data_IF_747543026386
#
_entry.id   IF_747543026386
#
_cell.length_a   1.000
_cell.length_b   1.000
_cell.length_c   1.000
_cell.angle_alpha   90.00
_cell.angle_beta   90.00
_cell.angle_gamma   90.00
#
_symmetry.space_group_name_H-M   'P 1'
#
loop_
_entity.id
_entity.type
_entity.pdbx_description
1 polymer ?
#
# COMPACT_ATOMS: atom_id res chain seq x y z
N UNK A 1 9.50 11.69 19.48
CA UNK A 1 10.60 12.76 19.35
C UNK A 1 11.26 12.73 18.11
N UNK A 2 12.04 11.49 18.16
CA UNK A 2 12.89 11.14 16.86
C UNK A 2 11.99 10.89 15.56
N UNK A 3 10.78 10.32 15.35
CA UNK A 3 10.24 10.49 14.03
C UNK A 3 10.12 11.97 13.59
N UNK A 4 9.45 13.08 13.98
CA UNK A 4 9.87 15.11 13.71
C UNK A 4 10.93 15.16 13.48
N UNK A 5 12.20 14.64 14.18
CA UNK A 5 13.39 15.38 14.24
C UNK A 5 13.89 14.92 12.59
N UNK A 6 13.80 13.36 12.26
CA UNK A 6 14.02 12.65 11.08
C UNK A 6 13.00 13.50 9.85
N UNK A 7 11.96 13.69 10.50
CA UNK A 7 11.07 14.30 9.42
C UNK A 7 11.45 15.57 8.52
N UNK A 8 11.64 16.11 9.71
CA UNK A 8 11.78 17.65 9.45
C UNK A 8 12.96 18.65 9.30
N UNK A 9 14.11 18.24 10.12
CA UNK A 9 15.64 18.30 10.48
C UNK A 9 16.26 17.25 9.37
N UNK A 10 16.63 16.12 9.31
CA UNK A 10 17.30 14.97 8.70
C UNK A 10 16.54 15.08 7.70
N UNK A 11 16.11 14.20 6.97
CA UNK A 11 15.53 13.56 6.04
C UNK A 11 14.58 13.93 5.27
N UNK A 12 13.33 14.99 5.72
CA UNK A 12 12.89 15.54 5.31
C UNK A 12 13.10 16.53 4.14
N UNK A 13 14.34 17.80 4.47
CA UNK A 13 14.90 19.06 4.05
C UNK A 13 15.33 18.35 2.38
N UNK A 14 16.43 17.27 3.15
CA UNK A 14 17.23 16.89 2.40
C UNK A 14 16.12 16.18 0.94
N UNK A 15 15.42 15.28 0.93
CA UNK A 15 13.99 14.82 0.19
C UNK A 15 13.46 15.48 -0.42
N UNK A 16 13.09 16.92 0.47
CA UNK A 16 11.99 17.81 -0.29
C UNK A 16 13.03 18.53 -1.15
N UNK A 17 14.25 18.90 -1.48
CA UNK A 17 15.21 19.76 -2.10
C UNK A 17 15.69 19.19 -2.82
N UNK A 18 15.95 17.77 -3.24
CA UNK A 18 16.48 16.74 -3.98
C UNK A 18 15.25 16.13 -4.91
N UNK A 19 14.29 16.08 -4.56
CA UNK A 19 13.04 15.46 -5.08
C UNK A 19 11.84 16.35 -4.88
N UNK A 20 11.66 17.11 -5.70
CA UNK A 20 10.31 17.92 -6.22
C UNK A 20 9.35 17.12 -6.13
N UNK A 21 8.34 17.37 -5.33
CA UNK A 21 6.95 16.57 -4.74
C UNK A 21 6.09 17.38 -5.09
N UNK A 22 5.02 17.10 -5.94
CA UNK A 22 3.65 17.98 -6.43
C UNK A 22 2.58 16.97 -5.34
N UNK A 23 1.87 17.57 -4.58
CA UNK A 23 0.94 16.98 -3.85
C UNK A 23 -0.28 17.08 -4.07
N UNK A 24 -1.12 16.25 -4.04
CA UNK A 24 -2.82 16.47 -4.23
C UNK A 24 -3.65 15.98 -3.33
N UNK A 25 -4.75 16.43 -2.92
CA UNK A 25 -5.95 16.03 -2.21
C UNK A 25 -5.01 16.07 0.06
N UNK A 26 -4.21 16.28 0.22
CA UNK A 26 -3.46 16.19 1.11
C UNK A 26 -4.79 16.24 2.33
N UNK A 27 -5.40 17.18 1.93
CA UNK A 27 -6.91 17.74 2.75
C UNK A 27 -8.04 16.57 2.92
N UNK A 28 -8.03 15.61 2.05
CA UNK A 28 -8.73 14.34 2.37
C UNK A 28 -8.13 13.49 3.26
N UNK A 29 -6.92 13.97 4.50
CA UNK A 29 -6.56 12.93 5.53
C UNK A 29 -7.28 13.51 6.61
N UNK A 30 -8.50 12.92 7.03
CA UNK A 30 -9.07 13.80 8.37
C UNK A 30 -7.36 13.69 9.66
N UNK A 31 -8.13 14.70 10.23
CA UNK A 31 -7.12 15.42 10.83
C UNK A 31 -6.69 14.33 12.57
N UNK A 32 -7.66 13.61 12.88
CA UNK A 32 -7.96 13.04 14.32
C UNK A 32 -8.77 11.19 13.66
N UNK A 33 -8.54 10.61 14.61
CA UNK A 33 -9.28 9.30 14.34
C UNK A 33 -8.14 8.36 13.48
N UNK A 34 -8.42 6.85 13.45
CA UNK A 34 -7.70 5.95 12.89
C UNK A 34 -8.08 6.22 11.38
N UNK A 35 -6.95 5.87 10.59
CA UNK A 35 -6.78 6.05 9.39
C UNK A 35 -5.90 5.18 8.29
N UNK A 36 -6.30 4.23 7.33
CA UNK A 36 -5.56 3.13 6.68
C UNK A 36 -5.39 4.41 5.21
N UNK A 37 -3.86 4.70 5.12
CA UNK A 37 -3.40 4.82 3.73
C UNK A 37 -3.08 4.02 3.09
N UNK A 38 -3.93 3.58 1.97
CA UNK A 38 -3.69 2.66 1.17
C UNK A 38 -3.21 3.49 -0.33
N UNK A 39 -1.63 2.76 -0.31
CA UNK A 39 -1.08 3.08 -1.54
C UNK A 39 -0.61 2.07 -2.56
N UNK A 40 -0.33 2.34 -3.67
CA UNK A 40 0.28 1.43 -5.14
C UNK A 40 1.40 1.49 -4.54
N UNK A 41 2.73 0.23 -4.46
CA UNK A 41 3.81 0.26 -4.09
C UNK A 41 4.95 0.64 -5.77
N UNK A 42 5.49 0.73 -5.80
CA UNK A 42 6.18 1.07 -7.34
C UNK A 42 7.59 1.09 -7.10
N UNK A 43 8.23 1.56 -5.37
CA UNK A 43 10.03 1.72 -4.63
C UNK A 43 9.90 1.74 -3.70
N UNK A 44 10.89 1.76 -3.34
CA UNK A 44 11.31 1.91 -1.42
C UNK A 44 10.92 3.21 -1.15
N UNK A 45 11.34 3.83 -2.20
CA UNK A 45 11.08 5.75 -1.89
C UNK A 45 9.88 5.94 -1.55
N UNK A 46 8.86 4.87 -1.87
CA UNK A 46 7.53 5.58 -1.62
C UNK A 46 7.25 5.71 0.12
N UNK A 47 7.76 4.86 0.88
CA UNK A 47 7.99 4.37 2.36
C UNK A 47 8.17 5.80 3.02
N UNK A 48 9.07 6.36 2.03
CA UNK A 48 9.55 7.53 2.40
C UNK A 48 8.86 8.70 2.03
N UNK A 49 8.72 8.90 0.71
CA UNK A 49 8.38 10.38 0.65
C UNK A 49 6.42 10.79 0.94
N UNK A 50 5.84 9.24 0.82
CA UNK A 50 4.68 9.43 1.77
C UNK A 50 4.43 10.33 3.01
N UNK A 51 5.11 9.50 4.07
CA UNK A 51 5.23 10.11 5.55
C UNK A 51 5.47 11.52 5.59
N UNK A 52 6.65 11.88 4.29
CA UNK A 52 6.94 13.16 4.12
C UNK A 52 5.76 14.41 3.99
N UNK A 53 4.99 13.61 3.59
CA UNK A 53 3.82 15.14 2.98
C UNK A 53 2.55 14.77 3.62
N UNK A 54 2.61 14.16 4.70
CA UNK A 54 1.08 13.54 5.49
C UNK A 54 1.70 14.46 7.40
N UNK A 55 0.53 15.08 7.47
CA UNK A 55 0.95 15.94 8.65
C UNK A 55 0.87 15.44 9.89
N UNK A 56 0.29 14.05 9.99
CA UNK A 56 0.39 12.82 10.96
C UNK A 56 1.80 12.24 11.07
N UNK A 57 1.83 11.67 11.98
CA UNK A 57 2.71 10.61 11.69
C UNK A 57 2.39 9.27 11.08
N UNK A 58 2.74 8.63 9.86
CA UNK A 58 2.39 7.68 9.41
C UNK A 58 3.43 6.51 9.91
N UNK A 59 2.12 5.12 10.23
CA UNK A 59 2.83 4.03 10.47
C UNK A 59 2.96 2.98 9.92
N UNK A 60 4.43 2.30 9.44
CA UNK A 60 3.75 1.25 8.45
C UNK A 60 4.54 0.01 9.22
N UNK A 61 4.25 -1.09 8.87
CA UNK A 61 4.55 -2.61 9.48
C UNK A 61 5.75 -2.89 8.58
N UNK A 62 6.87 -3.61 9.76
CA UNK A 62 7.76 -3.24 9.18
C UNK A 62 8.70 -5.03 9.76
N UNK A 63 9.22 -5.78 9.04
CA UNK A 63 10.18 -6.97 9.26
C UNK A 63 10.92 -6.71 10.96
N UNK A 64 10.21 -7.62 11.96
CA UNK A 64 10.96 -7.58 13.04
C UNK A 64 12.61 -7.72 13.26
N UNK A 65 13.02 -8.63 11.97
CA UNK A 65 14.29 -8.56 12.23
C UNK A 65 15.39 -7.59 12.42
N UNK A 66 14.62 -6.16 11.50
CA UNK A 66 14.98 -5.12 11.56
C UNK A 66 15.20 -3.61 12.92
N UNK A 67 14.52 -4.49 14.02
CA UNK A 67 14.68 -4.17 15.31
C UNK A 67 15.29 -4.93 16.03
N UNK A 68 15.30 -5.80 15.62
CA UNK A 68 16.09 -7.49 16.53
C UNK A 68 17.50 -7.50 16.39
N UNK A 69 18.35 -7.28 15.45
CA UNK A 69 19.46 -7.58 14.72
C UNK A 69 20.45 -6.89 16.10
N UNK A 70 21.39 -7.67 16.39
CA UNK A 70 22.27 -7.08 17.77
C UNK A 70 23.12 -6.33 17.29
N UNK A 71 24.25 -5.89 18.41
CA UNK A 71 25.16 -4.93 18.18
C UNK A 71 25.05 -3.67 17.78
N UNK A 72 25.44 -2.87 17.46
CA UNK A 72 26.20 -1.56 16.86
C UNK A 72 24.94 -0.63 15.63
N UNK A 73 25.11 -1.96 14.86
CA UNK A 73 24.72 -1.62 13.80
C UNK A 73 23.11 -2.17 13.71
N UNK A 74 22.72 -3.13 14.25
CA UNK A 74 21.44 -3.59 14.96
C UNK A 74 21.07 -2.19 15.71
N UNK A 75 21.21 -1.50 16.53
CA UNK A 75 20.82 -0.59 17.31
C UNK A 75 20.46 0.78 16.20
N UNK A 76 21.61 1.29 15.25
CA UNK A 76 21.33 2.15 14.38
C UNK A 76 20.02 1.85 13.41
N UNK A 77 20.29 0.43 13.13
CA UNK A 77 18.58 0.64 12.40
C UNK A 77 17.72 0.49 12.76
N UNK A 78 17.63 0.26 14.38
CA UNK A 78 16.59 0.36 15.45
C UNK A 78 16.18 1.78 15.34
N UNK A 79 17.15 2.42 15.35
CA UNK A 79 16.90 3.63 16.07
C UNK A 79 16.24 4.96 14.48
N UNK A 80 16.74 3.87 13.49
CA UNK A 80 16.54 4.36 12.46
C UNK A 80 15.09 4.28 11.69
N UNK A 81 14.63 3.00 11.96
CA UNK A 81 13.41 2.43 11.25
C UNK A 81 11.95 2.98 12.24
N UNK A 82 12.41 2.74 13.19
CA UNK A 82 11.77 3.48 14.51
C UNK A 82 11.45 5.12 14.16
N UNK A 83 12.07 5.42 13.87
CA UNK A 83 12.49 7.40 13.20
C UNK A 83 12.05 7.62 12.35
N UNK A 84 11.64 6.60 11.69
CA UNK A 84 10.85 6.73 9.80
C UNK A 84 9.60 6.34 10.50
N UNK A 85 9.02 5.80 11.58
CA UNK A 85 7.58 5.39 11.90
C UNK A 85 7.52 4.15 11.51
N UNK A 86 8.11 2.71 11.59
CA UNK A 86 8.08 1.67 11.18
C UNK A 86 7.58 1.04 12.50
N UNK A 87 7.22 0.11 12.39
CA UNK A 87 6.79 -1.01 13.50
C UNK A 87 7.51 -2.18 13.46
N UNK A 88 7.69 -3.27 14.32
CA UNK A 88 7.93 -4.37 14.11
C UNK A 88 6.58 -5.45 13.98
N UNK A 89 6.65 -6.22 13.04
CA UNK A 89 5.85 -7.42 13.32
C UNK A 89 6.95 -8.81 13.04
N UNK A 90 6.02 -9.45 14.20
CA UNK A 90 6.89 -11.01 13.79
C UNK A 90 6.69 -11.69 12.74
N UNK A 91 6.94 -11.95 11.77
CA UNK A 91 6.57 -12.80 10.71
C UNK A 91 7.09 -14.68 10.83
N UNK A 92 7.74 -14.72 12.15
CA UNK A 92 8.21 -16.31 12.34
C UNK A 92 7.82 -17.10 12.64
N UNK A 93 6.25 -16.92 13.04
CA UNK A 93 5.35 -18.10 13.53
C UNK A 93 4.70 -18.28 12.22
N UNK A 94 4.02 -19.62 12.25
CA UNK A 94 3.05 -19.79 11.35
C UNK A 94 1.36 -18.73 11.50
N UNK A 95 1.33 -18.25 12.07
CA UNK A 95 0.61 -17.31 12.34
C UNK A 95 0.55 -15.49 12.04
N UNK A 96 1.93 -15.25 11.54
CA UNK A 96 2.66 -14.16 11.61
C UNK A 96 1.83 -13.09 10.56
N UNK A 97 0.76 -13.66 9.53
CA UNK A 97 0.36 -12.70 8.74
C UNK A 97 -0.68 -11.98 9.29
N UNK A 98 -1.68 -13.12 10.05
CA UNK A 98 -2.62 -12.72 11.42
C UNK A 98 -2.07 -11.69 12.32
N UNK A 99 -0.68 -11.95 13.18
CA UNK A 99 -0.14 -11.27 14.33
C UNK A 99 0.04 -9.79 13.50
N UNK A 100 0.39 -9.50 12.27
CA UNK A 100 0.60 -8.33 11.79
C UNK A 100 -1.24 -7.78 11.46
N UNK A 101 -2.12 -8.21 10.91
CA UNK A 101 -3.15 -7.99 10.56
C UNK A 101 -3.86 -7.18 12.25
N UNK A 102 -3.53 -8.29 13.27
CA UNK A 102 -4.14 -7.66 15.10
C UNK A 102 -2.95 -6.46 15.03
N UNK A 103 -2.12 -6.34 14.81
CA UNK A 103 -1.15 -5.15 15.81
C UNK A 103 -1.70 -3.78 14.50
N UNK A 104 -1.87 -4.06 12.96
CA UNK A 104 -2.42 -2.71 12.35
C UNK A 104 -3.93 -2.55 12.41
N UNK A 105 -5.41 -2.90 12.93
CA UNK A 105 -5.96 -3.26 13.30
C UNK A 105 -6.01 -2.19 14.57
N UNK A 106 -5.37 -3.11 15.76
CA UNK A 106 -5.20 -2.27 17.32
C UNK A 106 -4.88 -0.91 16.21
N UNK A 107 -3.72 -0.48 15.91
CA UNK A 107 -3.35 1.23 15.63
C UNK A 107 -3.90 1.97 15.19
N UNK A 108 -5.15 1.39 14.60
CA UNK A 108 -5.66 1.86 13.45
C UNK A 108 -6.96 2.71 14.67
N UNK A 109 -7.56 1.20 15.28
CA UNK A 109 -8.63 1.61 16.19
C UNK A 109 -7.58 2.64 17.33
N UNK A 110 -6.57 2.46 17.86
CA UNK A 110 -5.97 3.71 18.50
C UNK A 110 -5.90 5.34 18.13
N UNK A 111 -6.19 5.22 16.81
CA UNK A 111 -6.25 6.30 16.09
C UNK A 111 -5.17 6.90 15.53
N UNK A 112 -4.50 6.11 15.03
CA UNK A 112 -3.07 6.25 14.51
C UNK A 112 -3.23 5.87 12.75
N UNK A 113 -2.13 6.73 12.33
CA UNK A 113 -2.36 6.64 10.90
C UNK A 113 -1.50 4.96 10.28
N UNK A 114 -2.08 4.20 9.41
CA UNK A 114 -1.59 3.30 9.17
C UNK A 114 -1.27 3.26 7.73
N UNK A 115 -0.14 3.32 7.05
CA UNK A 115 0.68 2.96 5.72
C UNK A 115 0.15 1.40 5.21
N UNK A 116 0.12 1.35 4.23
CA UNK A 116 -0.13 0.15 3.72
C UNK A 116 -0.62 -0.22 2.18
N UNK A 117 0.37 -0.99 1.58
CA UNK A 117 0.28 -1.64 0.24
C UNK A 117 -0.47 -2.73 0.10
N UNK A 118 -1.79 -2.67 -0.40
CA UNK A 118 -2.39 -3.84 -0.44
C UNK A 118 -1.79 -4.65 -1.62
N UNK A 119 -1.12 -4.57 -2.16
CA UNK A 119 -0.46 -5.44 -3.30
C UNK A 119 0.54 -6.33 -2.39
N UNK A 120 1.08 -6.18 -1.46
CA UNK A 120 1.43 -6.56 -0.45
C UNK A 120 3.68 -6.92 -1.19
N UNK A 121 3.32 -6.32 -2.19
CA UNK A 121 4.80 -6.13 -3.02
C UNK A 121 5.25 -5.22 -3.81
N UNK A 122 6.10 -4.77 -4.07
CA UNK A 122 6.48 -3.73 -5.37
C UNK A 122 6.02 -4.38 -6.46
N UNK A 123 5.62 -3.37 -7.48
CA UNK A 123 4.81 -3.89 -9.23
C UNK A 123 5.92 -3.81 -9.78
N UNK A 124 6.70 -5.01 -10.34
CA UNK A 124 7.32 -5.28 -11.19
C UNK A 124 7.99 -4.56 -12.44
N UNK A 125 6.98 -3.73 -12.88
CA UNK A 125 6.67 -3.16 -14.07
C UNK A 125 6.00 -1.90 -14.19
N UNK A 126 5.40 -1.93 -13.10
CA UNK A 126 4.68 -0.33 -12.78
C UNK A 126 3.20 -0.59 -13.15
N UNK A 127 2.77 -1.51 -13.44
CA UNK A 127 1.10 -1.67 -13.29
C UNK A 127 0.41 -1.93 -11.81
N UNK A 128 -0.40 -1.74 -11.99
CA UNK A 128 -1.25 -1.84 -10.55
C UNK A 128 -1.91 -3.57 -10.29
N UNK A 129 -1.79 -4.15 -9.16
CA UNK A 129 -1.67 -5.38 -9.52
C UNK A 129 -2.71 -6.04 -8.63
N UNK A 130 -3.39 -7.01 -8.26
CA UNK A 130 -4.98 -7.82 -7.17
C UNK A 130 -4.36 -7.07 -5.96
N UNK A 131 -5.18 -6.55 -5.37
CA UNK A 131 -4.75 -6.09 -3.38
C UNK A 131 -4.95 -7.79 -2.77
N UNK A 132 -4.46 -7.77 -1.55
CA UNK A 132 -4.68 -8.82 -0.55
C UNK A 132 -5.91 -8.15 0.11
N UNK A 133 -6.54 -8.93 0.52
CA UNK A 133 -7.96 -8.98 1.47
C UNK A 133 -7.41 -8.25 2.55
N UNK A 134 -6.38 -8.11 2.97
CA UNK A 134 -5.81 -7.56 4.20
C UNK A 134 -6.57 -6.51 5.01
N UNK A 135 -6.20 -5.33 3.86
CA UNK A 135 -6.60 -4.17 4.00
C UNK A 135 -8.27 -4.09 4.08
N UNK A 136 -9.05 -4.62 3.72
CA UNK A 136 -10.51 -4.64 3.53
C UNK A 136 -10.69 -5.23 5.19
N UNK A 137 -10.09 -6.36 6.07
CA UNK A 137 -10.25 -6.78 7.37
C UNK A 137 -9.95 -5.59 8.12
N UNK A 138 -8.38 -5.21 8.21
CA UNK A 138 -7.75 -3.77 9.11
C UNK A 138 -9.69 -3.46 9.17
N UNK A 139 -10.00 -2.43 7.94
CA UNK A 139 -10.83 -1.51 7.85
C UNK A 139 -11.87 -1.79 8.13
N UNK A 140 -12.70 -2.92 8.25
CA UNK A 140 -13.98 -3.42 8.62
C UNK A 140 -13.62 -3.94 10.71
N UNK A 141 -12.07 -4.52 10.63
CA UNK A 141 -12.21 -4.92 12.23
C UNK A 141 -12.03 -3.10 13.04
N UNK A 142 -11.39 -2.54 12.48
CA UNK A 142 -10.99 -0.81 13.52
C UNK A 142 -11.35 0.58 12.72
N UNK A 143 -12.92 -0.13 12.20
CA UNK A 143 -13.61 0.83 11.55
C UNK A 143 -13.11 2.39 10.81
N UNK A 144 -11.85 2.39 10.78
CA UNK A 144 -11.06 3.12 10.38
C UNK A 144 -11.22 3.63 8.86
N UNK A 145 -11.26 4.98 8.33
CA UNK A 145 -11.25 5.34 7.26
C UNK A 145 -10.31 4.41 6.26
N UNK A 146 -10.32 4.39 4.76
CA UNK A 146 -9.22 4.15 3.68
C UNK A 146 -9.49 5.33 2.78
N UNK A 147 -7.74 5.81 3.00
CA UNK A 147 -7.89 6.71 1.84
C UNK A 147 -6.60 6.23 0.78
N UNK A 148 -6.76 6.23 -0.51
CA UNK A 148 -5.96 5.95 -1.36
C UNK A 148 -4.80 6.60 -1.42
N UNK A 149 -3.82 6.40 -2.05
CA UNK A 149 -2.65 6.68 -1.92
C UNK A 149 -2.23 6.51 -3.12
N UNK A 150 -2.11 7.48 -4.50
CA UNK A 150 -1.09 7.49 -5.23
C UNK A 150 0.35 7.84 -5.32
N UNK A 151 0.92 6.97 -5.34
CA UNK A 151 2.70 7.26 -6.27
C UNK A 151 2.88 7.48 -7.44
N UNK A 152 3.15 8.46 -7.74
CA UNK A 152 3.61 8.34 -9.53
C UNK A 152 4.99 8.89 -9.31
N UNK A 153 5.64 8.17 -10.09
CA UNK A 153 7.41 8.63 -10.69
C UNK A 153 8.19 8.17 -9.49
N UNK A 154 8.23 7.37 -8.88
CA UNK A 154 8.54 6.92 -7.54
C UNK A 154 10.02 5.48 -8.05
N UNK A 155 8.98 5.13 -9.21
CA UNK A 155 9.83 4.01 -9.74
C UNK A 155 11.22 4.18 -10.98
N UNK A 156 10.74 5.65 -11.32
CA UNK A 156 11.80 6.26 -11.96
C UNK A 156 12.70 7.09 -10.73
N UNK A 157 12.77 7.52 -9.34
CA UNK A 157 13.47 7.50 -8.79
C UNK A 157 14.19 6.32 -7.92
N UNK A 158 13.45 5.44 -7.83
CA UNK A 158 14.27 4.06 -7.11
C UNK A 158 13.84 2.72 -7.96
N UNK A 159 14.45 3.06 -9.34
CA UNK A 159 13.72 1.15 -9.83
C UNK A 159 14.17 0.22 -9.12
N UNK A 160 13.63 -0.87 -9.59
CA UNK A 160 13.58 -2.26 -9.14
C UNK A 160 15.25 -3.00 -8.91
N UNK A 161 15.76 -2.74 -8.10
CA UNK A 161 17.18 -3.80 -8.10
C UNK A 161 18.54 -2.62 -8.11
N UNK A 162 18.01 -0.99 -8.30
CA UNK A 162 18.73 -0.18 -8.57
C UNK A 162 18.81 0.15 -6.81
N UNK A 163 20.50 0.27 -6.29
CA UNK A 163 20.53 1.11 -4.85
C UNK A 163 20.45 2.64 -4.94
N UNK A 164 20.60 2.98 -6.54
CA UNK A 164 20.73 5.01 -6.62
C UNK A 164 19.45 5.33 -6.41
N UNK A 165 19.07 6.30 -5.96
CA UNK A 165 18.07 7.01 -6.14
C UNK A 165 18.26 8.45 -6.87
N UNK A 166 17.45 8.37 -8.23
CA UNK A 166 17.47 9.45 -9.07
C UNK A 166 17.08 10.57 -9.07
N UNK A 167 17.49 11.56 -8.98
CA UNK A 167 16.48 13.10 -9.18
C UNK A 167 15.75 13.24 -10.05
N UNK A 168 14.15 13.12 -9.64
CA UNK A 168 13.24 12.79 -10.59
C UNK A 168 12.20 13.80 -9.90
N UNK A 169 11.06 14.48 -10.17
CA UNK A 169 10.12 14.88 -10.00
C UNK A 169 8.78 13.83 -9.13
N UNK A 170 8.36 13.73 -9.05
CA UNK A 170 7.41 12.50 -8.43
C UNK A 170 6.04 13.29 -8.06
N UNK A 171 4.61 12.78 -7.98
CA UNK A 171 3.50 13.24 -7.51
C UNK A 171 3.04 12.69 -6.52
N UNK A 172 2.38 12.97 -5.41
CA UNK A 172 1.43 12.02 -4.17
C UNK A 172 0.06 12.57 -4.36
N UNK A 173 -0.80 12.00 -4.41
CA UNK A 173 -2.37 11.75 -4.67
C UNK A 173 -3.10 10.88 -3.58
N UNK A 174 -3.75 12.03 -3.15
CA UNK A 174 -4.30 11.46 -1.87
C UNK A 174 -6.07 11.39 -2.39
N UNK A 175 -6.44 10.51 -2.28
CA UNK A 175 -8.10 10.14 -2.92
C UNK A 175 -8.98 10.76 -1.81
N UNK A 176 -10.25 10.87 -1.98
CA UNK A 176 -11.45 10.73 -1.21
C UNK A 176 -11.19 9.75 -0.14
N UNK A 177 -11.32 9.85 1.11
CA UNK A 177 -11.69 8.90 1.98
C UNK A 177 -12.83 7.74 1.80
N UNK A 178 -12.66 6.58 1.84
CA UNK A 178 -13.03 5.06 1.48
C UNK A 178 -14.31 5.70 3.58
N UNK A 179 -15.20 4.67 3.29
CA UNK A 179 -16.17 4.73 4.37
C UNK A 179 -16.69 3.61 4.17
N UNK A 180 -16.26 2.42 4.96
CA UNK A 180 -16.82 0.91 4.89
C UNK A 180 -17.95 0.83 6.05
N UNK A 181 -18.40 1.52 6.80
CA UNK A 181 -19.46 1.58 7.92
C UNK A 181 -20.57 0.38 7.22
N UNK A 182 -21.08 0.61 6.29
CA UNK A 182 -22.42 -0.32 5.78
C UNK A 182 -22.37 -1.52 5.91
N UNK A 183 -21.04 -2.26 6.17
CA UNK A 183 -20.33 -3.32 6.29
C UNK A 183 -19.92 -3.91 7.42
N UNK A 184 -20.52 -2.61 8.28
CA UNK A 184 -20.05 -3.13 9.65
C UNK A 184 -20.79 -4.69 10.27
N UNK A 185 -19.78 -5.29 11.22
CA UNK A 185 -20.31 -7.08 11.57
C UNK A 185 -20.19 -7.91 10.88
N UNK A 186 -19.18 -7.56 8.86
CA UNK A 186 -19.31 -8.58 8.30
C UNK A 186 -17.88 -8.45 8.19
N UNK A 187 -16.89 -8.43 9.07
CA UNK A 187 -15.78 -9.12 9.20
C UNK A 187 -15.52 -10.43 9.10
N UNK A 188 -14.70 -11.15 8.11
CA UNK A 188 -14.47 -12.65 7.78
C UNK A 188 -14.53 -13.23 6.89
N UNK A 189 -16.12 -12.56 6.26
CA UNK A 189 -16.99 -12.99 4.92
C UNK A 189 -15.85 -12.31 4.03
N UNK A 190 -15.46 -13.82 3.28
CA UNK A 190 -14.42 -13.53 2.46
C UNK A 190 -14.96 -12.61 1.16
N UNK A 191 -16.44 -12.67 0.22
CA UNK A 191 -16.71 -12.16 -0.68
C UNK A 191 -16.66 -10.39 0.05
N UNK A 192 -17.63 -9.99 1.04
CA UNK A 192 -16.89 -8.77 1.61
C UNK A 192 -15.46 -7.94 1.69
N UNK A 193 -14.95 -8.82 2.41
CA UNK A 193 -13.17 -8.53 2.17
C UNK A 193 -12.79 -8.36 0.92
N UNK A 194 -13.53 -8.68 -0.06
CA UNK A 194 -12.66 -9.08 -1.59
C UNK A 194 -13.53 -7.63 -2.05
N UNK A 195 -14.28 -7.73 -1.96
CA UNK A 195 -15.51 -6.38 -2.74
C UNK A 195 -14.83 -4.92 -2.26
N UNK A 196 -14.79 -5.22 -0.92
CA UNK A 196 -13.77 -3.76 -0.18
C UNK A 196 -13.04 -3.65 -0.73
N UNK A 197 -12.13 -4.70 -1.08
CA UNK A 197 -10.36 -4.69 -1.50
C UNK A 197 -10.57 -4.27 -2.83
N UNK A 198 -11.40 -4.56 -3.64
CA UNK A 198 -11.67 -4.15 -5.46
C UNK A 198 -12.30 -3.27 -5.42
N UNK A 199 -13.00 -2.68 -4.46
CA UNK A 199 -13.31 -0.83 -4.48
C UNK A 199 -11.80 -0.07 -4.20
N UNK A 200 -11.08 -0.22 -3.47
CA UNK A 200 -9.87 0.30 -2.85
C UNK A 200 -8.99 0.37 -4.01
N UNK A 201 -8.51 -1.05 -4.86
CA UNK A 201 -7.88 -1.22 -5.67
C UNK A 201 -8.34 -0.23 -7.10
N UNK A 202 -10.07 -0.10 -7.41
CA UNK A 202 -10.18 0.57 -8.24
C UNK A 202 -10.18 2.16 -8.02
N UNK A 203 -10.43 2.47 -6.53
CA UNK A 203 -9.90 3.97 -6.15
C UNK A 203 -8.46 4.75 -6.55
N UNK A 204 -7.44 3.79 -6.56
CA UNK A 204 -6.15 3.67 -6.74
C UNK A 204 -5.69 3.85 -7.73
N UNK A 205 -6.44 2.74 -8.69
CA UNK A 205 -6.49 2.52 -10.46
C UNK A 205 -6.98 4.11 -10.60
N UNK A 206 -8.27 4.52 -10.82
CA UNK A 206 -7.82 5.73 -11.07
C UNK A 206 -7.25 6.79 -10.30
N UNK A 207 -7.00 7.25 -9.32
CA UNK A 207 -6.31 7.85 -8.60
C UNK A 207 -4.74 7.75 -8.99
N UNK A 208 -4.12 6.67 -10.02
CA UNK A 208 -2.47 6.44 -10.30
C UNK A 208 -2.91 6.59 -11.73
N UNK A 209 -4.13 6.39 -12.30
CA UNK A 209 -3.84 6.13 -13.72
C UNK A 209 -3.06 5.50 -14.62
N UNK A 210 -3.01 4.04 -13.38
CA UNK A 210 -2.09 2.83 -13.52
C UNK A 210 -3.11 1.76 -14.42
N UNK A 211 -2.52 1.02 -15.66
CA UNK A 211 -3.33 -0.55 -16.13
C UNK A 211 -3.42 -1.66 -14.27
N UNK A 212 -5.10 -1.85 -14.54
CA UNK A 212 -5.07 -2.66 -13.54
C UNK A 212 -5.17 -4.03 -14.36
N UNK A 213 -4.19 -5.09 -13.60
CA UNK A 213 -3.96 -6.18 -13.80
C UNK A 213 -4.60 -6.98 -12.51
N UNK A 214 -5.26 -8.24 -12.78
CA UNK A 214 -5.99 -9.19 -11.78
C UNK A 214 -5.59 -10.07 -11.40
N UNK A 215 -4.06 -10.10 -11.01
CA UNK A 215 -3.38 -11.26 -10.55
C UNK A 215 -2.85 -10.44 -9.67
N UNK A 216 -1.90 -11.49 -8.51
CA UNK A 216 -1.12 -11.19 -7.56
C UNK A 216 -0.17 -10.61 -8.06
N UNK A 217 0.95 -9.53 -7.59
CA UNK A 217 2.30 -8.94 -8.21
C UNK A 217 2.84 -9.96 -7.81
N UNK A 218 2.85 -10.93 -7.07
CA UNK A 218 3.76 -12.03 -6.66
C UNK A 218 4.08 -13.13 -7.63
N UNK A 219 2.66 -13.02 -7.80
CA UNK A 219 2.73 -14.21 -9.48
C UNK A 219 2.92 -13.32 -10.38
N UNK A 220 2.76 -12.19 -10.83
CA UNK A 220 3.22 -11.30 -11.73
C UNK A 220 5.13 -11.20 -11.86
N UNK A 221 6.14 -11.23 -10.73
CA UNK A 221 6.95 -11.56 -10.55
C UNK A 221 7.58 -13.04 -11.17
N UNK A 222 7.11 -13.85 -10.63
CA UNK A 222 7.26 -15.40 -11.14
C UNK A 222 7.11 -15.56 -12.81
N UNK A 223 6.03 -14.79 -13.42
CA UNK A 223 5.80 -14.73 -15.00
C UNK A 223 6.63 -14.13 -15.57
N UNK A 224 6.74 -13.11 -15.40
CA UNK A 224 8.19 -12.19 -15.70
C UNK A 224 10.02 -12.63 -15.73
N UNK A 225 9.88 -13.39 -14.73
CA UNK A 225 11.13 -14.21 -14.26
C UNK A 225 11.06 -15.20 -15.14
N UNK A 226 10.09 -16.34 -15.55
CA UNK A 226 10.38 -17.52 -15.92
C UNK A 226 10.16 -17.15 -17.73
N UNK A 227 9.44 -15.83 -18.09
CA UNK A 227 9.89 -15.77 -19.59
C UNK A 227 10.98 -14.95 -19.89
N UNK A 228 11.63 -14.54 -19.17
CA UNK A 228 13.04 -13.65 -18.98
C UNK A 228 14.34 -15.02 -19.21
N UNK A 229 14.06 -16.36 -18.31
CA UNK A 229 14.63 -17.47 -18.75
C UNK A 229 14.23 -18.02 -19.13
N UNK A 230 13.71 -17.89 -20.20
CA UNK A 230 13.11 -18.73 -22.03
C UNK A 230 11.99 -19.65 -21.54
N UNK A 231 11.48 -19.47 -20.19
CA UNK A 231 10.64 -21.03 -19.78
C UNK A 231 9.38 -20.44 -20.46
N UNK A 232 8.42 -20.68 -21.57
CA UNK A 232 6.99 -20.38 -21.95
C UNK A 232 5.63 -20.56 -20.28
N UNK A 233 5.43 -20.07 -20.02
CA UNK A 233 4.70 -19.57 -18.68
C UNK A 233 3.32 -19.42 -19.26
N UNK A 234 2.33 -20.56 -19.01
CA UNK A 234 1.32 -20.08 -19.20
C UNK A 234 0.82 -19.17 -18.11
N UNK A 235 0.44 -18.28 -19.13
CA UNK A 235 -0.22 -16.76 -18.35
C UNK A 235 -1.89 -17.45 -18.53
N UNK A 236 -2.41 -17.59 -17.25
CA UNK A 236 -3.98 -17.74 -16.93
C UNK A 236 -4.91 -16.99 -18.28
N UNK A 237 -5.33 -17.25 -19.04
CA UNK A 237 -6.45 -16.56 -19.59
C UNK A 237 -7.22 -15.60 -18.45
N UNK A 238 -7.60 -14.27 -19.03
CA UNK A 238 -8.40 -13.55 -17.98
C UNK A 238 -9.75 -13.85 -18.45
N UNK A 239 -10.99 -14.48 -17.64
CA UNK A 239 -12.39 -14.60 -17.87
C UNK A 239 -12.68 -13.25 -18.67
N UNK A 240 -12.52 -13.24 -20.12
CA UNK A 240 -13.16 -12.13 -20.80
C UNK A 240 -14.72 -11.90 -20.65
N UNK A 241 -15.03 -11.00 -19.92
CA UNK A 241 -16.16 -10.68 -19.21
C UNK A 241 -17.08 -10.48 -20.34
N UNK A 242 -18.26 -11.20 -21.25
CA UNK A 242 -18.67 -11.38 -21.73
C UNK A 242 -20.30 -11.78 -21.01
N UNK A 243 -20.46 -10.90 -20.01
CA UNK A 243 -21.87 -10.59 -19.48
C UNK A 243 -22.52 -8.74 -19.46
N UNK A 244 -23.09 -8.91 -20.73
CA UNK A 244 -23.47 -7.71 -21.30
C UNK A 244 -24.39 -7.87 -22.76
N UNK A 245 -25.13 -9.24 -22.82
CA UNK A 245 -25.66 -8.88 -23.96
C UNK A 245 -26.89 -10.01 -23.93
N UNK A 246 -27.73 -10.21 -22.75
CA UNK A 246 -29.13 -11.02 -23.04
C UNK A 246 -29.87 -9.92 -21.91
N UNK A 247 -30.47 -8.74 -22.65
CA UNK A 247 -32.15 -8.59 -22.24
C UNK A 247 -32.80 -9.25 -22.87
N UNK A 248 -34.01 -10.17 -22.29
CA UNK A 248 -35.11 -10.91 -22.92
C UNK A 248 -35.80 -10.20 -23.17
N UNK A 249 -36.19 -10.66 -24.54
CA UNK A 249 -37.06 -9.70 -25.54
C UNK A 249 -38.65 -10.44 -24.79
N UNK A 250 -39.16 -9.38 -24.00
CA UNK A 250 -40.80 -9.33 -23.50
C UNK A 250 -41.32 -9.20 -24.79
N UNK A 251 -42.13 -10.89 -24.99
CA UNK A 251 -43.06 -10.89 -25.82
C UNK A 251 -44.55 -10.39 -25.44
N UNK A 252 -44.77 -9.16 -26.49
CA UNK A 252 -46.06 -8.88 -26.25
C UNK A 252 -46.91 -9.85 -26.70
N UNK A 253 -48.04 -10.16 -26.06
CA UNK A 253 -49.23 -11.36 -26.81
C UNK A 253 -50.41 -10.73 -25.63
#
# INVERSE_FOLDING_TARGET
MVYWLMKFVFIGPLLKTLWPTKVVGAENIPETGGVILAGNHLAVADSFFMPLRVKRKVTFPAKSEYFTEPGLKGLLKKWFFTGVGQIPIDRSSGNAAQAALDTATRLVREGHLLGIYPEGTRSPDGRLYKGKTGVARIALESRGLVVPVAMVGTDKVNPIGSKMWWPRRLEIRFGTPLDFSRYDGLSGDRFIERSITDEIMYALMELSGQEYVDIYAAKAKELIAAEAAGVKAKVPEQPTGRAADRVPETKAG
#
